data_IF_035158114982
#
_entry.id   IF_035158114982
#
_cell.length_a   1.000
_cell.length_b   1.000
_cell.length_c   1.000
_cell.angle_alpha   90.00
_cell.angle_beta   90.00
_cell.angle_gamma   90.00
#
_symmetry.space_group_name_H-M   'P 1'
#
loop_
_entity.id
_entity.type
_entity.pdbx_description
1 polymer ?
#
# COMPACT_ATOMS: atom_id res chain seq x y z
N UNK A 1 11.73 -8.48 -29.67
CA UNK A 1 10.30 -8.59 -30.48
C UNK A 1 9.53 -7.23 -29.15
N UNK A 2 9.01 -6.13 -29.69
CA UNK A 2 8.44 -5.06 -29.09
C UNK A 2 6.22 -5.46 -28.43
N UNK A 3 6.70 -6.06 -27.26
CA UNK A 3 5.16 -6.60 -27.07
C UNK A 3 4.01 -5.46 -27.74
N UNK A 4 2.80 -5.27 -27.87
CA UNK A 4 1.72 -4.44 -28.71
C UNK A 4 1.40 -3.77 -27.44
N UNK A 5 1.32 -2.13 -27.65
CA UNK A 5 0.64 -1.80 -26.12
C UNK A 5 -0.64 -2.51 -25.76
N UNK A 6 -1.39 -3.16 -26.30
CA UNK A 6 -2.79 -4.23 -25.87
C UNK A 6 -2.23 -5.03 -24.68
N UNK A 7 -0.60 -5.55 -25.36
CA UNK A 7 -0.33 -6.74 -24.30
C UNK A 7 0.12 -6.33 -22.96
N UNK A 8 0.46 -5.42 -23.18
CA UNK A 8 1.32 -4.74 -21.95
C UNK A 8 0.42 -3.98 -21.00
N UNK A 9 -0.76 -3.69 -21.47
CA UNK A 9 -1.95 -3.34 -20.80
C UNK A 9 -2.57 -4.40 -20.18
N UNK A 10 -2.74 -5.63 -20.85
CA UNK A 10 -3.49 -7.23 -19.98
C UNK A 10 -2.72 -7.67 -19.19
N UNK A 11 -0.54 -7.37 -19.29
CA UNK A 11 -0.10 -8.10 -17.95
C UNK A 11 0.12 -6.68 -16.99
N UNK A 12 -0.20 -5.51 -17.10
CA UNK A 12 -0.65 -4.98 -16.18
C UNK A 12 -1.70 -4.78 -14.92
N UNK A 13 -2.78 -5.13 -15.98
CA UNK A 13 -3.93 -5.49 -15.27
C UNK A 13 -4.09 -6.75 -14.27
N UNK A 14 -2.85 -7.95 -15.29
CA UNK A 14 -3.12 -8.82 -14.01
C UNK A 14 -2.12 -9.12 -13.10
N UNK A 15 -1.17 -7.99 -13.02
CA UNK A 15 -0.36 -7.99 -12.01
C UNK A 15 -1.36 -7.29 -11.30
N UNK A 16 -1.70 -6.22 -11.45
CA UNK A 16 -2.74 -5.32 -10.66
C UNK A 16 -4.06 -5.94 -9.77
N UNK A 17 -4.64 -7.33 -10.59
CA UNK A 17 -5.34 -8.33 -9.64
C UNK A 17 -4.46 -9.35 -8.71
N UNK A 18 -3.42 -9.69 -9.51
CA UNK A 18 -1.99 -10.78 -8.65
C UNK A 18 -2.13 -9.86 -7.50
N UNK A 19 -1.77 -8.87 -7.30
CA UNK A 19 -1.59 -8.16 -6.03
C UNK A 19 -3.00 -7.73 -4.71
N UNK A 20 -3.87 -7.56 -5.43
CA UNK A 20 -4.77 -7.93 -4.68
C UNK A 20 -5.44 -9.31 -3.80
N UNK A 21 -4.68 -10.30 -5.03
CA UNK A 21 -5.59 -11.21 -4.03
C UNK A 21 -3.71 -11.81 -3.39
N UNK A 22 -2.62 -11.35 -3.24
CA UNK A 22 -2.07 -11.62 -2.59
C UNK A 22 -1.91 -11.17 -1.37
N UNK A 23 -3.08 -10.18 -0.91
CA UNK A 23 -3.31 -9.96 0.43
C UNK A 23 -4.58 -10.64 1.04
N UNK A 24 -4.64 -11.84 0.19
CA UNK A 24 -5.24 -12.88 0.95
C UNK A 24 -4.51 -14.45 1.39
N UNK A 25 -3.45 -13.97 1.27
CA UNK A 25 -2.48 -15.33 1.23
C UNK A 25 -1.61 -15.26 2.43
N UNK A 26 -1.65 -14.33 3.24
CA UNK A 26 -0.95 -14.25 4.44
C UNK A 26 0.89 -13.97 4.35
N UNK A 27 1.02 -13.77 3.04
CA UNK A 27 2.22 -14.50 3.16
C UNK A 27 3.07 -13.43 2.27
N UNK A 28 3.78 -12.78 3.60
CA UNK A 28 4.63 -11.50 3.02
C UNK A 28 5.45 -11.44 1.75
N UNK A 29 5.83 -12.48 1.71
CA UNK A 29 7.14 -12.75 1.01
C UNK A 29 6.40 -13.41 -0.70
N UNK A 30 5.73 -13.47 -0.69
CA UNK A 30 4.93 -13.59 -2.19
C UNK A 30 4.52 -12.21 -2.21
N UNK A 31 3.74 -11.23 -1.31
CA UNK A 31 3.29 -10.65 -2.01
C UNK A 31 4.05 -9.42 -2.09
N UNK A 32 5.78 -9.46 -1.25
CA UNK A 32 6.43 -8.99 -1.77
C UNK A 32 7.10 -9.57 -3.37
N UNK A 33 7.13 -10.48 -3.84
CA UNK A 33 7.58 -10.51 -4.81
C UNK A 33 6.62 -10.06 -5.80
N UNK A 34 5.20 -10.06 -5.66
CA UNK A 34 4.33 -9.09 -6.38
C UNK A 34 4.76 -7.55 -6.85
N UNK A 35 5.06 -7.16 -5.91
CA UNK A 35 5.39 -5.38 -5.70
C UNK A 35 6.62 -5.27 -6.39
N UNK A 36 8.09 -6.35 -6.17
CA UNK A 36 8.76 -5.95 -6.97
C UNK A 36 8.74 -6.27 -8.45
N UNK A 37 7.69 -7.20 -9.26
CA UNK A 37 7.33 -7.75 -10.67
C UNK A 37 6.93 -6.44 -11.26
N UNK A 38 5.72 -5.96 -10.09
CA UNK A 38 5.24 -4.41 -10.70
C UNK A 38 6.10 -3.66 -10.77
N UNK A 39 6.80 -3.39 -9.94
CA UNK A 39 8.31 -2.57 -9.77
C UNK A 39 9.42 -2.64 -11.32
N UNK A 40 9.78 -3.88 -11.75
CA UNK A 40 10.42 -4.40 -12.73
C UNK A 40 9.63 -3.93 -14.03
N UNK A 41 8.53 -3.86 -13.84
CA UNK A 41 7.82 -3.40 -15.21
C UNK A 41 7.46 -1.61 -15.24
N UNK A 42 7.82 -0.69 -14.51
CA UNK A 42 7.71 0.46 -14.36
C UNK A 42 6.39 0.79 -14.08
N UNK A 43 5.25 0.44 -14.10
CA UNK A 43 4.16 0.22 -13.55
C UNK A 43 3.93 1.27 -12.05
N UNK A 44 3.60 1.82 -12.10
CA UNK A 44 2.76 3.11 -11.12
C UNK A 44 1.50 2.89 -10.91
N UNK A 45 1.32 2.33 -9.36
CA UNK A 45 -0.67 2.86 -8.57
C UNK A 45 -0.86 3.77 -8.63
N UNK A 46 -0.68 4.84 -8.97
CA UNK A 46 -0.93 6.04 -8.83
C UNK A 46 -2.39 6.58 -9.41
N UNK A 47 -2.62 5.65 -10.73
CA UNK A 47 -3.66 6.30 -11.55
C UNK A 47 -4.63 4.91 -11.15
N UNK A 48 -4.34 3.92 -10.29
CA UNK A 48 -5.03 2.97 -9.52
C UNK A 48 -6.33 3.30 -9.07
N UNK A 49 -7.49 3.03 -9.39
CA UNK A 49 -8.65 3.00 -8.88
C UNK A 49 -8.94 2.47 -7.43
N UNK A 50 -7.84 1.30 -7.08
CA UNK A 50 -7.59 0.79 -6.05
C UNK A 50 -6.84 1.31 -5.15
N UNK A 51 -7.24 1.56 -3.68
CA UNK A 51 -6.77 1.79 -3.03
C UNK A 51 -6.14 0.47 -2.45
N UNK A 52 -4.88 -0.07 -2.56
CA UNK A 52 -3.97 -0.85 -2.61
C UNK A 52 -3.59 -0.87 -0.70
N UNK A 53 -3.34 0.44 -0.26
CA UNK A 53 -3.00 0.08 1.65
C UNK A 53 -3.72 0.01 2.24
N UNK A 54 -5.16 0.52 1.98
CA UNK A 54 -6.49 0.10 2.75
C UNK A 54 -6.68 -1.44 2.70
N UNK A 55 -6.74 -1.82 1.40
CA UNK A 55 -6.69 -3.10 0.64
C UNK A 55 -5.85 -4.17 1.65
N UNK A 56 -4.86 -3.98 1.55
CA UNK A 56 -3.84 -4.78 2.70
C UNK A 56 -3.81 -4.85 3.75
N UNK A 57 -3.98 -3.40 4.89
CA UNK A 57 -3.57 -3.18 5.73
C UNK A 57 -5.42 -3.86 6.74
N UNK A 58 -6.60 -3.54 5.79
CA UNK A 58 -7.86 -4.59 6.03
C UNK A 58 -7.71 -5.72 6.19
N UNK A 59 -7.43 -6.55 5.11
CA UNK A 59 -6.95 -7.92 4.62
C UNK A 59 -6.35 -8.23 6.02
N UNK A 60 -5.14 -7.96 5.96
CA UNK A 60 -4.16 -8.59 7.10
C UNK A 60 -4.18 -8.68 8.70
N UNK A 61 -5.30 -7.34 8.92
CA UNK A 61 -5.61 -7.22 10.33
C UNK A 61 -6.79 -8.17 10.94
N UNK A 62 -7.30 -8.63 10.07
CA UNK A 62 -8.47 -9.88 10.16
C UNK A 62 -7.33 -11.32 10.76
N UNK A 63 -5.89 -11.28 10.37
CA UNK A 63 -5.11 -12.89 11.04
C UNK A 63 -4.20 -12.00 11.43
N UNK A 64 -3.28 -11.04 11.68
CA UNK A 64 -1.81 -10.57 11.66
C UNK A 64 -1.85 -8.80 11.80
N UNK A 65 -0.63 -8.61 12.36
CA UNK A 65 -0.32 -7.05 12.05
C UNK A 65 0.53 -7.27 10.54
N UNK A 66 -0.08 -5.96 10.20
CA UNK A 66 0.35 -6.10 8.36
C UNK A 66 1.49 -5.74 8.56
N UNK A 67 2.73 -5.73 7.59
CA UNK A 67 4.35 -5.37 7.53
C UNK A 67 4.63 -4.01 7.02
N UNK A 68 4.90 -3.43 7.81
CA UNK A 68 5.19 -2.13 7.15
C UNK A 68 6.51 -1.73 6.02
N UNK A 69 7.08 -3.23 5.97
CA UNK A 69 8.03 -3.34 4.64
C UNK A 69 7.20 -3.45 3.10
N UNK A 70 6.00 -3.97 3.33
CA UNK A 70 4.69 -4.03 2.64
C UNK A 70 4.38 -2.57 2.00
N UNK A 71 3.55 -2.00 3.42
CA UNK A 71 2.88 -0.57 3.12
C UNK A 71 4.19 -0.23 2.59
N UNK A 72 5.28 0.17 2.98
CA UNK A 72 6.54 0.86 2.39
C UNK A 72 6.83 0.81 0.98
N UNK A 73 6.80 -0.66 0.59
CA UNK A 73 6.88 -0.72 -0.82
C UNK A 73 5.40 -0.30 -1.42
N UNK A 74 4.25 -0.29 -1.17
CA UNK A 74 3.00 0.25 -2.12
C UNK A 74 3.06 1.59 -2.20
N UNK A 75 3.81 2.10 -0.79
CA UNK A 75 4.16 3.73 -0.91
C UNK A 75 5.13 4.27 -2.07
N UNK A 76 6.09 3.06 -2.69
CA UNK A 76 7.09 3.47 -3.04
C UNK A 76 6.73 3.30 -5.13
N UNK A 77 5.38 2.25 -5.29
CA UNK A 77 5.05 1.97 -6.06
C UNK A 77 4.01 3.51 -6.04
N UNK A 78 4.00 4.41 -5.26
CA UNK A 78 2.82 5.29 -5.39
C UNK A 78 1.21 5.23 -5.51
N UNK A 79 1.26 4.02 -4.53
CA UNK A 79 -0.03 3.86 -4.29
C UNK A 79 -0.90 4.71 -3.61
N UNK A 80 -2.08 5.05 -4.02
CA UNK A 80 -3.24 6.02 -3.31
C UNK A 80 -3.04 5.91 -2.17
N UNK A 81 -2.75 6.92 -1.16
CA UNK A 81 -2.74 7.44 -0.27
C UNK A 81 -4.08 7.60 0.31
N UNK A 82 -5.27 7.16 1.06
CA UNK A 82 -6.76 7.61 1.49
C UNK A 82 -6.64 7.94 2.89
N UNK A 83 -7.69 8.44 3.43
CA UNK A 83 -8.09 9.30 4.68
C UNK A 83 -8.25 7.52 5.26
N UNK A 84 -9.02 6.84 4.41
CA UNK A 84 -9.56 5.41 4.93
C UNK A 84 -8.04 4.68 5.40
N UNK A 85 -7.04 4.96 4.64
CA UNK A 85 -5.81 3.70 5.17
C UNK A 85 -5.43 4.25 6.17
N UNK A 86 -4.82 5.62 6.59
CA UNK A 86 -4.44 6.50 7.36
C UNK A 86 -5.27 6.17 8.58
N UNK A 87 -6.93 6.20 8.77
CA UNK A 87 -7.35 5.95 9.79
C UNK A 87 -7.04 4.47 10.19
N UNK A 88 -7.34 3.85 9.30
CA UNK A 88 -6.82 2.17 9.85
C UNK A 88 -5.38 2.01 10.26
N UNK A 89 -4.68 2.68 9.78
CA UNK A 89 -2.97 2.54 10.31
C UNK A 89 -3.17 3.09 11.39
N UNK A 90 -3.48 3.78 11.95
CA UNK A 90 -3.81 4.38 13.42
C UNK A 90 -4.55 4.02 14.31
N UNK A 91 -5.43 3.30 14.09
CA UNK A 91 -5.99 2.59 15.02
C UNK A 91 -5.60 1.45 15.51
N UNK A 92 -4.27 0.39 14.34
CA UNK A 92 -3.44 -0.07 14.24
C UNK A 92 -2.21 -0.09 15.25
N UNK A 93 -1.59 0.65 14.85
CA UNK A 93 0.07 1.15 14.98
C UNK A 93 0.19 2.42 16.26
N UNK A 94 -1.17 2.93 16.17
CA UNK A 94 -0.46 4.52 17.24
C UNK A 94 -1.41 4.57 18.47
N UNK A 95 -2.97 4.42 17.93
CA UNK A 95 -4.12 4.73 18.86
C UNK A 95 -3.92 3.02 20.31
N UNK A 96 -3.36 1.92 19.84
CA UNK A 96 -2.65 0.90 20.51
C UNK A 96 -0.99 0.84 21.38
N UNK A 97 -0.77 1.90 21.13
CA UNK A 97 0.60 1.57 21.92
C UNK A 97 0.97 3.43 22.51
N UNK A 98 2.12 3.02 23.63
CA UNK A 98 1.70 4.29 24.43
C UNK A 98 2.72 5.23 22.97
N UNK A 99 2.54 6.13 23.43
CA UNK A 99 3.07 7.55 22.60
C UNK A 99 4.73 7.44 22.53
N UNK A 100 5.24 6.89 23.54
CA UNK A 100 7.23 6.97 23.88
C UNK A 100 7.49 5.81 23.10
N UNK A 101 6.73 4.57 22.18
CA UNK A 101 7.09 3.29 21.98
C UNK A 101 7.27 3.07 20.55
N UNK A 102 6.15 4.48 19.76
CA UNK A 102 6.52 4.18 18.75
C UNK A 102 8.04 4.59 17.72
N UNK A 103 8.38 3.17 17.22
CA UNK A 103 10.06 2.84 16.56
C UNK A 103 9.69 3.88 15.14
N UNK A 104 10.76 4.66 14.89
CA UNK A 104 10.92 5.54 13.40
C UNK A 104 10.13 5.23 12.34
N UNK A 105 9.77 3.63 11.81
CA UNK A 105 9.09 3.01 10.72
C UNK A 105 7.45 3.11 10.57
N UNK A 106 7.52 3.32 12.00
CA UNK A 106 5.93 3.64 12.69
C UNK A 106 5.40 5.28 12.07
N UNK A 107 6.63 6.30 12.52
CA UNK A 107 6.34 7.60 12.65
C UNK A 107 6.63 7.89 10.79
N UNK A 108 7.62 7.23 10.47
CA UNK A 108 7.55 7.88 8.90
C UNK A 108 6.54 7.11 7.98
N UNK A 109 6.36 5.98 8.27
CA UNK A 109 4.89 5.36 7.28
C UNK A 109 3.79 6.12 8.05
N UNK A 110 3.43 6.54 9.40
CA UNK A 110 2.47 7.90 9.26
C UNK A 110 2.63 8.90 8.83
N UNK A 111 3.52 9.56 8.58
CA UNK A 111 3.83 10.97 8.03
C UNK A 111 3.84 10.65 6.39
N UNK A 112 3.96 10.27 6.30
CA UNK A 112 3.50 9.44 4.63
C UNK A 112 2.25 9.60 4.40
N UNK A 113 1.66 8.89 5.38
CA UNK A 113 -0.17 8.36 5.43
C UNK A 113 -0.68 10.17 5.57
N UNK A 114 -0.31 10.73 6.35
CA UNK A 114 -0.88 12.23 7.04
C UNK A 114 -0.92 13.23 5.86
N UNK A 115 0.55 13.24 4.87
CA UNK A 115 0.19 14.26 3.78
C UNK A 115 -1.04 14.21 3.12
N UNK A 116 -1.75 13.47 3.10
CA UNK A 116 -3.53 13.10 2.60
C UNK A 116 -4.51 14.03 3.31
N UNK A 117 -3.87 14.09 4.58
CA UNK A 117 -5.17 14.56 5.85
C UNK A 117 -4.77 16.24 5.42
N UNK A 118 -3.50 16.72 5.35
CA UNK A 118 -3.09 18.09 5.23
C UNK A 118 -3.34 18.61 4.10
N UNK A 119 -3.67 18.29 3.02
CA UNK A 119 -4.52 18.93 1.43
C UNK A 119 -5.44 18.76 1.70
N UNK A 120 -6.66 19.09 2.62
CA UNK A 120 -7.71 18.86 2.85
C UNK A 120 -8.11 19.98 3.72
N UNK A 121 -7.41 20.37 4.53
CA UNK A 121 -7.34 21.57 5.31
C UNK A 121 -7.23 22.89 4.65
N UNK A 122 -5.85 22.98 4.07
CA UNK A 122 -5.53 24.38 3.61
C UNK A 122 -6.28 24.57 2.43
N UNK A 123 -7.66 24.23 2.31
CA UNK A 123 -8.65 24.54 0.82
C UNK A 123 -9.79 25.06 1.51
N UNK A 124 -9.97 24.96 2.89
CA UNK A 124 -10.78 25.13 3.69
C UNK A 124 -10.94 26.96 3.80
#
# INVERSE_FOLDING_TARGET
>A
MIKRYSERLAELELLQNRLLLSFRTDDDDYILSVCRQISDTGLNLKYSNTDYIFHYINCCSYHREPSFIVIGLLLSLQAKKTVMAYRLFKKLYIDKKDSHSLTDNIQRTAGSLLTVMNRKESAA
#
